data_IF_171688162228
#
_entry.id   IF_171688162228
#
_cell.length_a   1.000
_cell.length_b   1.000
_cell.length_c   1.000
_cell.angle_alpha   90.00
_cell.angle_beta   90.00
_cell.angle_gamma   90.00
#
_symmetry.space_group_name_H-M   'P 1'
#
loop_
_entity.id
_entity.type
_entity.pdbx_description
1 polymer ?
#
# COMPACT_ATOMS: atom_id res chain seq x y z
N UNK A 1 -12.12 -3.16 -14.06
CA UNK A 1 -11.10 -3.60 -12.84
C UNK A 1 -10.96 -4.68 -12.77
N UNK A 2 -9.41 -4.72 -12.58
CA UNK A 2 -8.65 -5.88 -12.20
C UNK A 2 -8.85 -5.76 -10.61
N UNK A 3 -9.76 -7.22 -9.92
CA UNK A 3 -9.57 -7.91 -8.44
C UNK A 3 -8.48 -8.38 -8.40
N UNK A 4 -8.08 -7.96 -7.06
CA UNK A 4 -7.15 -8.22 -6.38
C UNK A 4 -7.07 -9.32 -5.13
N UNK A 5 -7.15 -10.76 -4.61
CA UNK A 5 -6.88 -10.49 -3.32
C UNK A 5 -6.00 -10.52 -2.66
N UNK A 6 -6.07 -9.77 -1.03
CA UNK A 6 -4.65 -9.80 -0.61
C UNK A 6 -5.08 -10.14 0.66
N UNK A 7 -3.87 -10.82 1.52
CA UNK A 7 -3.56 -11.02 2.91
C UNK A 7 -4.24 -9.77 3.86
N UNK A 8 -5.09 -9.75 4.12
CA UNK A 8 -5.29 -9.02 5.53
C UNK A 8 -5.21 -9.05 6.73
N UNK A 9 -4.20 -8.16 7.60
CA UNK A 9 -4.40 -8.71 9.63
C UNK A 9 -4.40 -7.83 9.99
N UNK A 10 -5.73 -7.65 10.79
CA UNK A 10 -5.54 -6.60 11.94
C UNK A 10 -4.84 -6.98 13.24
N UNK A 11 -4.06 -5.66 13.57
CA UNK A 11 -2.93 -5.76 14.94
C UNK A 11 -3.31 -6.30 16.29
N UNK A 12 -4.31 -6.93 16.34
CA UNK A 12 -5.09 -7.28 17.67
C UNK A 12 -5.71 -8.82 17.76
N UNK A 13 -5.24 -9.67 17.21
CA UNK A 13 -5.86 -10.58 16.85
C UNK A 13 -5.43 -12.30 15.96
N UNK A 14 -4.34 -11.80 15.19
CA UNK A 14 -3.85 -12.49 14.31
C UNK A 14 -4.00 -13.21 12.99
N UNK A 15 -5.19 -13.04 13.19
CA UNK A 15 -6.56 -13.68 12.00
C UNK A 15 -5.96 -12.77 11.07
N UNK A 16 -5.96 -13.76 10.14
CA UNK A 16 -5.40 -13.35 8.61
C UNK A 16 -6.83 -13.35 7.84
N UNK A 17 -7.55 -12.74 6.68
CA UNK A 17 -8.53 -12.20 5.99
C UNK A 17 -7.88 -12.60 4.65
N UNK A 18 -8.76 -13.30 3.74
CA UNK A 18 -8.26 -13.14 2.59
C UNK A 18 -9.49 -12.20 1.92
N UNK A 19 -9.07 -11.32 1.61
CA UNK A 19 -10.55 -10.11 1.49
C UNK A 19 -10.06 -9.81 -0.75
N UNK A 20 -11.36 -8.89 -0.63
CA UNK A 20 -11.61 -8.70 -2.17
C UNK A 20 -10.97 -6.97 -1.92
N UNK A 21 -9.87 -6.58 -2.88
CA UNK A 21 -9.85 -5.29 -3.39
C UNK A 21 -9.46 -5.02 -5.01
N UNK A 22 -9.66 -3.23 -5.10
CA UNK A 22 -9.54 -3.03 -6.29
C UNK A 22 -7.89 -2.59 -5.80
N UNK A 23 -7.08 -1.84 -6.94
CA UNK A 23 -5.52 -1.76 -6.95
C UNK A 23 -5.51 -0.26 -7.92
N UNK A 24 -5.06 0.57 -7.68
CA UNK A 24 -4.87 1.63 -8.33
C UNK A 24 -3.53 2.12 -8.85
N UNK A 25 -2.34 1.98 -9.39
CA UNK A 25 -1.59 2.84 -9.55
C UNK A 25 -1.15 4.37 -9.29
N UNK A 26 -0.60 4.37 -8.66
CA UNK A 26 -0.31 6.16 -8.40
C UNK A 26 1.21 6.51 -7.88
N UNK A 27 1.63 8.07 -8.99
CA UNK A 27 2.72 8.31 -7.76
C UNK A 27 3.03 8.27 -6.40
N UNK A 28 4.11 8.31 -6.00
CA UNK A 28 4.54 7.93 -4.57
C UNK A 28 3.91 9.18 -4.12
N UNK A 29 4.06 10.70 -4.61
CA UNK A 29 3.32 11.83 -4.03
C UNK A 29 2.16 11.54 -3.63
N UNK A 30 1.05 10.66 -4.12
CA UNK A 30 -0.51 10.33 -3.87
C UNK A 30 -0.39 9.68 -2.97
N UNK A 31 0.22 9.18 -2.09
CA UNK A 31 -0.32 8.40 -1.10
C UNK A 31 0.53 8.98 0.46
N UNK A 32 -0.69 9.11 0.82
CA UNK A 32 -1.40 10.00 2.63
C UNK A 32 -0.93 8.52 3.95
N UNK A 33 -0.61 9.62 4.87
CA UNK A 33 -0.75 8.58 6.11
C UNK A 33 -2.25 7.86 5.99
N UNK A 34 -2.58 6.77 6.55
CA UNK A 34 -3.76 6.17 6.09
C UNK A 34 -3.46 4.94 4.83
N UNK A 35 -3.05 5.40 3.87
CA UNK A 35 -3.40 4.70 2.63
C UNK A 35 -2.67 3.40 3.01
N UNK A 36 -3.49 2.14 2.22
CA UNK A 36 -2.84 0.91 2.03
C UNK A 36 -2.25 0.28 0.85
N UNK A 37 -0.88 0.52 0.70
CA UNK A 37 -0.05 -0.21 -0.32
C UNK A 37 0.02 -1.85 -0.30
N UNK A 38 0.28 -2.50 -1.58
CA UNK A 38 0.86 -3.53 -2.11
C UNK A 38 2.02 -3.56 -2.36
N UNK A 39 3.12 -4.26 -1.07
CA UNK A 39 4.75 -4.60 -2.14
C UNK A 39 4.72 -5.08 -3.16
N UNK A 40 5.47 -5.70 -3.68
CA UNK A 40 5.69 -6.53 -4.94
C UNK A 40 6.32 -8.09 -3.88
N UNK A 41 6.65 -7.85 -3.14
CA UNK A 41 6.19 -9.44 -2.90
C UNK A 41 5.12 -9.91 -2.02
N UNK A 42 4.27 -9.06 -2.10
CA UNK A 42 2.86 -9.91 -1.78
C UNK A 42 2.14 -9.57 -0.16
N UNK A 43 3.22 -8.27 0.02
CA UNK A 43 2.47 -8.38 1.71
C UNK A 43 1.66 -6.53 1.41
N UNK A 44 1.21 -6.29 2.53
CA UNK A 44 -0.10 -5.27 2.25
C UNK A 44 0.65 -4.29 3.78
N UNK A 45 0.73 -2.90 3.52
CA UNK A 45 1.06 -2.12 4.89
C UNK A 45 0.05 -0.74 4.99
N UNK A 46 -0.36 -0.46 5.50
CA UNK A 46 -1.05 0.68 6.07
C UNK A 46 0.23 1.71 6.32
N UNK A 47 0.24 2.76 5.77
CA UNK A 47 1.22 3.63 5.57
C UNK A 47 1.03 5.09 6.63
N UNK A 48 2.27 4.93 7.61
CA UNK A 48 1.99 5.99 8.63
C UNK A 48 2.49 7.36 8.34
N UNK A 49 2.83 8.24 9.26
CA UNK A 49 3.58 9.40 9.06
C UNK A 49 4.62 9.17 8.97
N UNK A 50 5.20 8.29 9.75
CA UNK A 50 6.57 7.94 9.80
C UNK A 50 7.41 6.79 8.85
N UNK A 51 6.17 6.55 8.51
CA UNK A 51 7.16 5.74 7.13
C UNK A 51 6.70 6.72 5.74
N UNK A 52 6.70 8.28 6.05
CA UNK A 52 7.01 8.85 4.45
C UNK A 52 7.91 9.82 4.75
N UNK A 53 9.22 10.10 3.91
CA UNK A 53 10.16 10.65 4.30
C UNK A 53 10.43 11.76 3.26
N UNK A 54 11.04 12.47 3.64
CA UNK A 54 11.33 14.21 2.68
C UNK A 54 13.20 13.42 2.46
N UNK A 55 13.69 13.44 1.36
CA UNK A 55 15.33 13.67 0.96
C UNK A 55 15.36 14.30 -0.26
N UNK A 56 16.29 15.29 0.46
CA UNK A 56 16.84 16.75 -0.54
C UNK A 56 17.33 16.00 -2.11
N UNK A 57 17.60 14.84 -2.67
CA UNK A 57 18.54 14.41 -3.57
C UNK A 57 16.79 13.86 -4.64
N UNK A 58 16.48 12.83 -3.94
CA UNK A 58 15.82 11.59 -4.22
C UNK A 58 13.81 11.84 -3.86
N UNK A 59 13.84 13.16 -3.28
CA UNK A 59 12.37 13.50 -2.94
C UNK A 59 11.49 12.68 -1.95
N UNK A 60 10.16 12.58 -2.01
CA UNK A 60 9.73 11.70 -0.68
C UNK A 60 9.71 10.60 -1.06
N UNK A 61 9.70 9.74 0.18
CA UNK A 61 10.08 8.14 -0.17
C UNK A 61 9.33 7.58 0.70
N UNK A 62 8.53 6.27 0.49
CA UNK A 62 7.47 5.79 1.20
C UNK A 62 8.11 4.23 1.78
N UNK A 63 8.17 4.05 2.86
CA UNK A 63 9.00 3.07 3.84
C UNK A 63 10.39 2.54 3.39
N UNK A 64 10.90 4.28 3.24
CA UNK A 64 12.46 3.80 2.73
C UNK A 64 12.56 4.30 1.15
N UNK A 65 11.64 3.52 -0.02
CA UNK A 65 11.86 3.67 -0.71
C UNK A 65 11.36 4.47 -2.04
N UNK A 66 12.14 5.08 -2.56
CA UNK A 66 11.81 6.39 -3.78
C UNK A 66 11.38 6.37 -5.18
N UNK A 67 11.20 4.73 -5.22
CA UNK A 67 10.57 4.80 -6.31
C UNK A 67 10.96 5.05 -7.72
N UNK A 68 12.30 4.53 -7.83
CA UNK A 68 12.93 4.71 -8.94
C UNK A 68 12.99 6.42 -9.27
N UNK A 69 12.90 7.38 -8.32
CA UNK A 69 12.83 8.41 -8.36
C UNK A 69 11.05 8.52 -9.07
N UNK A 70 10.44 8.01 -8.93
CA UNK A 70 9.09 8.47 -9.10
C UNK A 70 8.67 8.01 -10.24
N UNK A 71 9.64 6.92 -10.93
CA UNK A 71 9.28 6.34 -12.07
C UNK A 71 7.98 4.71 -12.55
N UNK A 72 8.53 3.96 -10.63
CA UNK A 72 7.95 3.25 -10.43
C UNK A 72 6.44 3.81 -10.14
N UNK A 73 5.73 3.26 -10.29
CA UNK A 73 4.15 3.56 -9.57
C UNK A 73 3.54 2.84 -8.58
N UNK A 74 3.25 3.64 -7.10
CA UNK A 74 3.09 2.64 -6.06
C UNK A 74 1.48 2.06 -6.29
N UNK A 75 1.51 0.82 -5.72
CA UNK A 75 -0.25 -0.23 -5.90
C UNK A 75 -0.86 0.26 -4.57
N UNK A 76 -1.52 1.17 -5.07
CA UNK A 76 -2.57 1.50 -3.49
C UNK A 76 -3.36 0.70 -3.98
N UNK A 77 -4.11 0.21 -2.51
CA UNK A 77 -4.96 -0.59 -1.91
C UNK A 77 -6.67 0.38 -1.91
N UNK A 78 -7.60 -0.16 -2.33
CA UNK A 78 -8.60 0.39 -2.53
C UNK A 78 -10.31 -0.41 -2.15
N UNK A 79 -10.94 -0.04 -1.91
CA UNK A 79 -12.07 -0.40 -1.73
C UNK A 79 -12.25 -1.97 -1.05
N UNK A 80 -11.66 -2.07 0.37
CA UNK A 80 -11.72 -3.51 0.81
C UNK A 80 -12.94 -3.93 1.05
N UNK A 81 -13.37 -5.30 0.32
CA UNK A 81 -14.51 -5.99 0.87
C UNK A 81 -14.33 -7.44 1.36
N UNK A 82 -14.74 -7.46 2.44
CA UNK A 82 -14.86 -9.01 3.09
C UNK A 82 -15.51 -9.88 1.68
N UNK A 83 -15.37 -10.48 1.64
CA UNK A 83 -16.40 -11.77 0.54
C UNK A 83 -17.06 -12.38 1.59
N UNK A 84 -18.18 -12.34 1.15
CA UNK A 84 -19.06 -13.75 2.27
C UNK A 84 -18.72 -14.75 1.06
N UNK A 85 -17.71 -15.80 1.66
CA UNK A 85 -17.73 -17.12 1.57
C UNK A 85 -18.96 -17.58 0.63
#
# INVERSE_FOLDING_TARGET
>A
MNTYHITYSYKHDDKIFIVDCDIEEVHKTAINAGDTILSDNGDTKTICAQDITLNSFVGRCICGDCYRLGYKLVKRVRSLKTGIL
#
